data_IF_914349152398
#
_entry.id   IF_914349152398
#
_cell.length_a   1.000
_cell.length_b   1.000
_cell.length_c   1.000
_cell.angle_alpha   90.00
_cell.angle_beta   90.00
_cell.angle_gamma   90.00
#
_symmetry.space_group_name_H-M   'P 1'
#
loop_
_entity.id
_entity.type
_entity.pdbx_description
1 polymer ?
#
# COMPACT_ATOMS: atom_id res chain seq x y z
N UNK A 1 -5.05 18.64 -3.81
CA UNK A 1 -4.70 17.96 -2.50
C UNK A 1 -4.10 17.05 -3.28
N UNK A 2 -2.79 16.35 -2.70
CA UNK A 2 -2.55 14.88 -3.03
C UNK A 2 -3.18 13.58 -2.78
N UNK A 3 -3.19 12.72 -3.79
CA UNK A 3 -3.93 11.52 -3.52
C UNK A 3 -3.56 10.89 -1.77
N UNK A 4 -2.12 11.04 -1.33
CA UNK A 4 -1.89 10.53 0.00
C UNK A 4 -2.33 11.52 0.79
N UNK A 5 -2.32 13.04 0.62
CA UNK A 5 -2.82 13.78 1.86
C UNK A 5 -4.05 13.92 2.01
N UNK A 6 -4.95 13.53 0.75
CA UNK A 6 -6.57 12.91 1.35
C UNK A 6 -6.24 11.57 1.98
N UNK A 7 -5.51 10.39 1.35
CA UNK A 7 -6.00 9.55 2.18
C UNK A 7 -5.58 9.81 3.53
N UNK A 8 -4.50 10.26 3.71
CA UNK A 8 -3.97 11.02 5.21
C UNK A 8 -5.61 11.35 5.92
N UNK A 9 -6.02 12.22 5.48
CA UNK A 9 -7.18 13.15 5.85
C UNK A 9 -8.17 12.11 6.46
N UNK A 10 -8.90 11.00 5.56
CA UNK A 10 -9.70 10.17 5.36
C UNK A 10 -9.20 9.56 6.61
N UNK A 11 -8.00 8.71 6.67
CA UNK A 11 -7.69 8.09 7.85
C UNK A 11 -7.60 8.74 9.33
N UNK A 12 -7.68 10.32 9.33
CA UNK A 12 -7.73 10.37 10.65
C UNK A 12 -9.29 11.23 10.65
N UNK A 13 -10.23 11.30 9.62
CA UNK A 13 -11.62 11.52 10.10
C UNK A 13 -12.48 10.18 10.93
N UNK A 14 -11.99 8.82 10.30
CA UNK A 14 -12.72 8.13 11.30
C UNK A 14 -12.95 7.44 12.10
N UNK A 15 -11.59 7.66 13.43
CA UNK A 15 -11.59 7.93 14.97
C UNK A 15 -11.91 9.04 15.00
N UNK A 16 -12.20 10.21 14.36
CA UNK A 16 -13.20 11.52 14.89
C UNK A 16 -14.68 11.02 14.76
N UNK A 17 -15.49 10.03 14.05
CA UNK A 17 -16.42 9.81 13.74
C UNK A 17 -16.63 8.93 14.61
N UNK A 18 -16.23 8.04 14.88
CA UNK A 18 -16.43 7.04 15.76
C UNK A 18 -16.46 7.31 17.56
N UNK A 19 -15.35 8.55 17.30
CA UNK A 19 -15.21 9.25 19.12
C UNK A 19 -16.69 10.34 19.41
N UNK A 20 -16.85 10.98 18.06
CA UNK A 20 -18.12 11.54 18.14
C UNK A 20 -19.43 10.83 18.56
N UNK A 21 -19.68 9.62 17.84
CA UNK A 21 -20.14 8.77 17.79
C UNK A 21 -20.57 7.90 19.40
N UNK A 22 -19.53 7.65 20.53
CA UNK A 22 -19.35 7.35 21.61
C UNK A 22 -19.99 8.51 22.55
N UNK A 23 -19.70 9.61 22.26
CA UNK A 23 -20.10 11.01 22.86
C UNK A 23 -21.22 11.01 22.54
N UNK A 24 -21.79 10.67 21.74
CA UNK A 24 -23.44 10.81 21.47
C UNK A 24 -23.76 9.49 22.74
N UNK A 25 -23.29 8.41 22.66
CA UNK A 25 -24.31 7.22 23.17
C UNK A 25 -23.84 7.62 25.17
N UNK A 26 -22.90 8.26 25.16
CA UNK A 26 -22.99 9.02 26.83
C UNK A 26 -23.89 9.77 27.45
N UNK A 27 -24.24 10.48 26.09
CA UNK A 27 -24.97 11.24 26.27
C UNK A 27 -26.90 10.46 26.29
N UNK A 28 -26.90 10.07 25.33
CA UNK A 28 -27.96 9.45 25.06
C UNK A 28 -28.70 7.89 25.78
N UNK A 29 -27.36 7.77 26.75
CA UNK A 29 -27.96 6.08 27.65
C UNK A 29 -28.72 6.78 29.11
N UNK A 30 -28.59 8.10 29.10
CA UNK A 30 -29.07 8.78 30.07
C UNK A 30 -30.47 9.10 30.18
N UNK A 31 -31.21 8.21 28.75
CA UNK A 31 -32.09 8.46 28.51
C UNK A 31 -33.39 7.52 28.77
N UNK A 32 -34.82 7.47 28.94
CA UNK A 32 -35.35 6.45 28.94
C UNK A 32 -35.78 5.49 27.70
N UNK A 33 -35.45 6.02 26.36
CA UNK A 33 -35.95 5.69 25.29
C UNK A 33 -34.90 5.08 24.18
N UNK A 34 -33.12 5.12 24.87
CA UNK A 34 -32.28 4.76 24.52
C UNK A 34 -32.46 3.57 23.62
N UNK A 35 -33.23 2.53 23.93
CA UNK A 35 -33.44 1.05 23.57
C UNK A 35 -33.83 1.08 22.30
N UNK A 36 -34.54 2.10 21.44
CA UNK A 36 -35.35 2.61 20.26
C UNK A 36 -34.51 2.94 19.49
N UNK A 37 -32.89 2.97 19.58
CA UNK A 37 -32.14 3.54 18.64
C UNK A 37 -30.74 2.99 19.12
N UNK A 38 -30.55 2.72 20.19
CA UNK A 38 -29.52 1.67 20.26
C UNK A 38 -28.70 0.05 19.23
N UNK A 39 -30.08 0.04 18.53
CA UNK A 39 -29.93 -0.94 17.52
C UNK A 39 -29.42 -0.16 16.31
N UNK A 40 -29.41 0.94 15.51
CA UNK A 40 -29.67 1.47 14.32
C UNK A 40 -27.60 2.19 14.96
N UNK A 41 -27.81 2.68 16.38
CA UNK A 41 -26.30 3.12 16.73
C UNK A 41 -24.93 1.78 16.62
N UNK A 42 -25.42 0.88 17.26
CA UNK A 42 -24.44 -0.34 17.18
C UNK A 42 -24.29 -0.77 16.00
N UNK A 43 -25.50 -0.69 14.98
CA UNK A 43 -24.99 -1.06 13.46
C UNK A 43 -24.22 0.39 12.35
N UNK A 44 -24.48 1.91 13.02
CA UNK A 44 -23.46 2.40 12.68
C UNK A 44 -22.04 2.36 12.79
N UNK A 45 -22.24 1.93 13.91
CA UNK A 45 -20.71 1.93 15.32
C UNK A 45 -19.99 0.72 14.22
N UNK A 46 -20.01 -0.08 13.94
CA UNK A 46 -19.68 -1.49 13.50
C UNK A 46 -19.44 -1.18 11.79
N UNK A 47 -20.38 -0.46 11.33
CA UNK A 47 -19.73 0.06 10.26
C UNK A 47 -18.86 1.21 9.72
N UNK A 48 -18.97 1.84 10.38
CA UNK A 48 -17.77 2.98 10.65
C UNK A 48 -16.55 2.46 10.78
N UNK A 49 -16.27 0.96 12.04
CA UNK A 49 -15.40 0.40 12.23
C UNK A 49 -14.93 -0.19 11.18
N UNK A 50 -15.89 -1.24 10.47
CA UNK A 50 -15.56 -1.87 9.16
C UNK A 50 -14.89 -1.31 8.22
N UNK A 51 -15.27 0.16 7.58
CA UNK A 51 -15.23 1.03 6.59
C UNK A 51 -13.73 1.42 6.88
N UNK A 52 -13.38 1.52 8.21
CA UNK A 52 -12.26 2.18 9.04
C UNK A 52 -10.73 1.15 8.53
N UNK A 53 -11.10 0.25 9.17
CA UNK A 53 -10.35 -1.21 9.02
C UNK A 53 -10.37 -1.30 7.38
N UNK A 54 -10.99 -1.66 6.69
CA UNK A 54 -10.59 -1.69 5.22
C UNK A 54 -10.13 -0.47 4.17
N UNK A 55 -10.61 0.77 4.56
CA UNK A 55 -9.95 1.52 4.23
C UNK A 55 -7.74 1.54 4.55
N UNK A 56 -7.98 1.43 6.03
CA UNK A 56 -6.57 1.46 6.75
C UNK A 56 -5.88 0.12 5.95
N UNK A 57 -6.22 -1.10 5.58
CA UNK A 57 -5.83 -1.93 4.74
C UNK A 57 -5.65 -1.49 3.40
N UNK A 58 -6.53 -0.65 3.08
CA UNK A 58 -6.22 -0.07 1.48
C UNK A 58 -4.68 0.32 1.70
N UNK A 59 -4.95 1.35 2.46
CA UNK A 59 -3.68 2.34 2.89
C UNK A 59 -2.22 2.17 2.91
N UNK A 60 -2.41 0.85 3.77
CA UNK A 60 -1.17 -0.13 3.98
C UNK A 60 -0.35 -0.69 2.45
N UNK A 61 -1.58 -1.22 1.54
CA UNK A 61 -1.52 -1.53 0.74
C UNK A 61 -0.70 -0.94 -0.40
N UNK A 62 -1.31 0.32 -0.62
CA UNK A 62 -0.67 1.28 -1.40
C UNK A 62 0.85 1.87 -1.00
N UNK A 63 0.81 1.65 0.60
CA UNK A 63 1.55 2.36 1.17
C UNK A 63 3.01 1.49 1.49
N UNK A 64 3.04 0.28 1.45
CA UNK A 64 4.19 -0.95 1.84
C UNK A 64 5.19 -1.08 0.38
N UNK A 65 4.92 -0.62 -1.27
CA UNK A 65 5.61 -0.97 -1.80
C UNK A 65 6.95 1.02 -1.84
N UNK A 66 6.06 1.61 -1.22
CA UNK A 66 6.66 3.10 -1.20
C UNK A 66 7.90 3.69 0.03
N UNK A 67 7.37 3.16 1.09
CA UNK A 67 8.15 3.13 2.48
C UNK A 67 9.47 2.65 2.32
N UNK A 68 10.39 3.06 3.39
CA UNK A 68 11.61 1.89 3.27
C UNK A 68 11.60 0.65 3.85
N UNK A 69 11.01 1.19 4.84
CA UNK A 69 10.65 0.01 5.70
C UNK A 69 9.34 -0.07 7.04
N UNK A 70 8.66 -1.71 7.60
CA UNK A 70 7.65 -0.93 8.40
C UNK A 70 7.66 -0.24 9.47
N UNK A 71 9.08 0.76 9.95
CA UNK A 71 8.77 1.17 10.98
C UNK A 71 8.35 3.00 10.51
N UNK A 72 8.69 3.21 9.38
CA UNK A 72 8.19 3.97 8.02
C UNK A 72 6.61 4.16 8.26
N UNK A 73 6.23 3.16 7.51
CA UNK A 73 4.52 3.14 7.72
C UNK A 73 3.93 2.63 8.65
N UNK A 74 4.68 2.67 10.14
CA UNK A 74 3.98 2.92 11.35
C UNK A 74 3.72 4.25 11.65
N UNK A 75 5.19 4.99 11.72
CA UNK A 75 5.06 6.41 11.64
C UNK A 75 3.74 7.03 11.04
N UNK A 76 3.70 6.92 9.99
CA UNK A 76 2.95 7.10 8.67
C UNK A 76 1.73 7.46 9.76
N UNK A 77 1.29 5.78 9.47
CA UNK A 77 -0.25 5.42 10.09
C UNK A 77 -0.45 5.84 11.43
N UNK A 78 0.92 6.28 12.22
CA UNK A 78 0.42 6.63 13.50
C UNK A 78 -0.24 8.25 13.78
N UNK A 79 0.03 9.05 12.51
CA UNK A 79 -0.25 10.15 12.61
C UNK A 79 -0.73 10.81 10.95
N UNK A 80 -2.00 10.34 10.90
CA UNK A 80 -2.88 10.62 9.64
C UNK A 80 -3.15 12.01 9.25
N UNK A 81 -2.80 12.20 8.44
CA UNK A 81 -2.84 13.76 8.19
C UNK A 81 -1.65 14.72 9.07
N UNK A 82 -1.02 14.01 9.45
CA UNK A 82 0.46 14.85 9.30
C UNK A 82 1.39 15.26 8.20
N UNK A 83 2.58 15.90 8.76
CA UNK A 83 3.25 16.41 7.85
C UNK A 83 4.12 14.95 6.86
N UNK A 84 3.88 14.04 6.89
CA UNK A 84 4.44 13.05 6.50
C UNK A 84 3.33 12.49 5.38
N UNK A 85 2.25 13.01 5.12
CA UNK A 85 1.23 12.83 3.96
C UNK A 85 1.08 13.97 3.24
N UNK A 86 2.60 15.39 3.35
CA UNK A 86 2.21 16.16 2.67
C UNK A 86 3.39 16.25 1.81
N UNK A 87 4.29 15.03 1.69
CA UNK A 87 5.62 14.74 0.85
C UNK A 87 5.21 14.38 -0.25
N UNK A 88 5.70 15.44 -1.21
CA UNK A 88 5.93 15.05 -2.56
C UNK A 88 6.59 14.20 -3.25
N UNK A 89 7.21 13.64 -2.47
CA UNK A 89 8.49 12.07 -2.92
C UNK A 89 7.87 10.92 -2.77
N UNK A 90 6.80 10.86 -1.54
CA UNK A 90 6.00 9.69 -1.58
C UNK A 90 5.00 9.84 -2.12
N UNK A 91 3.99 11.15 -3.13
CA UNK A 91 3.14 11.49 -4.07
C UNK A 91 4.10 10.81 -5.40
N UNK A 92 5.22 11.56 -5.73
CA UNK A 92 5.82 11.07 -7.07
C UNK A 92 5.84 9.26 -7.23
N UNK A 93 6.72 8.76 -6.15
CA UNK A 93 6.57 7.07 -6.11
C UNK A 93 5.27 6.56 -6.12
N UNK A 94 4.03 7.13 -5.51
CA UNK A 94 2.71 6.37 -6.26
C UNK A 94 2.09 6.60 -7.29
N UNK A 95 2.94 7.78 -7.58
CA UNK A 95 2.37 7.94 -9.63
C UNK A 95 3.00 7.12 -10.31
N UNK A 96 4.57 6.93 -9.98
CA UNK A 96 5.21 5.62 -10.69
C UNK A 96 5.09 4.63 -10.74
N UNK A 97 4.47 4.18 -9.20
CA UNK A 97 3.66 2.62 -9.74
C UNK A 97 2.31 2.53 -10.16
N UNK A 98 1.59 3.78 -10.24
CA UNK A 98 0.11 3.89 -10.29
C UNK A 98 0.03 4.83 -12.26
N UNK A 99 0.92 4.41 -12.97
CA UNK A 99 1.30 5.33 -13.88
C UNK A 99 0.00 5.54 -14.92
N UNK A 100 -0.75 4.66 -15.45
CA UNK A 100 -1.94 4.41 -16.04
C UNK A 100 -3.24 4.54 -15.29
N UNK A 101 -3.31 4.49 -13.82
CA UNK A 101 -4.35 4.39 -13.10
C UNK A 101 -4.25 5.47 -11.97
N UNK A 102 -3.45 6.17 -11.83
CA UNK A 102 -3.39 7.40 -10.54
C UNK A 102 -4.40 8.29 -10.70
N UNK A 103 -5.03 8.79 -11.85
CA UNK A 103 -5.64 9.58 -12.04
C UNK A 103 -7.47 9.35 -11.27
N UNK A 104 -7.55 7.59 -11.97
CA UNK A 104 -8.63 7.03 -11.43
C UNK A 104 -8.29 6.65 -9.72
N UNK A 105 -7.26 6.79 -9.15
CA UNK A 105 -7.12 6.49 -7.89
C UNK A 105 -7.33 7.73 -6.87
N UNK A 106 -6.97 8.87 -8.16
CA UNK A 106 -7.68 10.33 -7.26
C UNK A 106 -8.91 10.33 -7.51
N UNK A 107 -9.89 9.93 -8.67
CA UNK A 107 -11.12 10.34 -8.35
C UNK A 107 -11.24 8.83 -6.89
N UNK A 108 -11.06 7.83 -7.18
CA UNK A 108 -12.21 7.56 -5.74
C UNK A 108 -11.40 7.59 -4.62
N UNK A 109 -10.04 7.85 -4.20
CA UNK A 109 -10.12 8.55 -3.03
C UNK A 109 -10.88 10.08 -2.70
N UNK A 110 -10.56 10.66 -4.05
CA UNK A 110 -11.84 11.90 -3.45
C UNK A 110 -13.41 12.06 -3.65
N UNK A 111 -13.81 10.68 -3.81
CA UNK A 111 -15.51 9.94 -3.69
C UNK A 111 -15.29 9.37 -2.12
N UNK A 112 -14.69 9.28 -2.31
CA UNK A 112 -14.27 8.44 0.09
C UNK A 112 -14.14 9.57 0.83
N UNK A 113 -13.52 10.82 0.31
CA UNK A 113 -13.36 11.67 1.20
C UNK A 113 -14.41 11.97 1.26
N UNK A 114 -15.47 12.67 -0.11
CA UNK A 114 -16.75 13.39 0.01
C UNK A 114 -17.94 12.55 1.08
N UNK A 115 -17.57 11.15 1.00
CA UNK A 115 -18.47 10.09 1.26
C UNK A 115 -18.46 10.30 2.80
N UNK A 116 -17.19 10.39 3.13
CA UNK A 116 -16.55 10.52 4.81
C UNK A 116 -17.05 11.97 5.24
N UNK A 117 -16.66 12.88 4.83
CA UNK A 117 -17.92 14.76 4.97
C UNK A 117 -18.96 14.48 4.69
N UNK A 118 -20.06 13.38 4.04
CA UNK A 118 -21.38 13.17 3.92
C UNK A 118 -21.63 12.76 5.36
N UNK A 119 -21.23 11.47 5.17
CA UNK A 119 -21.28 10.78 6.36
C UNK A 119 -21.33 11.22 8.40
N UNK A 120 -20.34 12.40 8.29
CA UNK A 120 -19.99 13.31 8.98
C UNK A 120 -21.25 14.18 9.69
N UNK A 121 -21.67 14.58 8.62
CA UNK A 121 -22.92 15.77 8.37
C UNK A 121 -23.90 14.85 8.76
N UNK A 122 -24.30 13.38 8.27
CA UNK A 122 -25.30 12.58 9.00
C UNK A 122 -25.02 12.14 10.53
N UNK A 123 -24.12 12.14 10.90
CA UNK A 123 -23.48 11.98 12.09
C UNK A 123 -23.89 13.36 12.98
N UNK A 124 -24.00 14.55 12.25
CA UNK A 124 -24.29 15.94 12.95
C UNK A 124 -22.67 16.35 13.57
N UNK A 125 -22.24 15.85 13.27
CA UNK A 125 -20.47 16.19 13.68
C UNK A 125 -20.53 17.64 12.93
N UNK A 126 -19.80 18.37 13.62
CA UNK A 126 -19.79 20.03 12.89
C UNK A 126 -17.55 20.10 12.92
N UNK A 127 -17.91 21.11 12.37
CA UNK A 127 -16.34 21.27 11.52
C UNK A 127 -15.88 20.69 10.33
N UNK A 128 -14.99 21.17 9.49
CA UNK A 128 -13.91 20.18 8.79
C UNK A 128 -12.96 19.49 8.90
N UNK A 129 -12.88 18.39 8.36
CA UNK A 129 -11.22 17.69 8.58
C UNK A 129 -10.28 18.31 7.58
N UNK A 130 -9.28 19.54 8.69
CA UNK A 130 -8.13 19.90 7.78
C UNK A 130 -7.14 19.68 7.83
N UNK A 131 -6.10 19.06 7.09
CA UNK A 131 -5.30 18.50 7.36
C UNK A 131 -4.36 20.55 8.38
N UNK A 132 -4.01 19.80 9.28
CA UNK A 132 -3.37 20.76 10.47
C UNK A 132 -2.30 21.61 9.70
N UNK A 133 -2.04 22.34 8.87
CA UNK A 133 -0.66 23.44 9.35
C UNK A 133 -0.07 23.19 10.59
N UNK A 134 0.64 23.01 11.17
CA UNK A 134 1.13 22.44 12.85
C UNK A 134 2.33 24.05 12.43
N UNK A 135 1.58 24.68 13.60
CA UNK A 135 2.30 25.99 14.09
C UNK A 135 2.96 25.44 15.11
N UNK A 136 4.14 25.42 15.60
CA UNK A 136 4.97 25.13 16.47
C UNK A 136 5.09 26.33 17.42
N UNK A 137 4.31 26.21 18.75
CA UNK A 137 4.50 27.59 19.64
C UNK A 137 6.23 26.89 20.78
N UNK A 138 6.85 27.97 20.71
CA UNK A 138 8.05 27.84 21.28
C UNK A 138 8.61 26.68 22.36
N UNK A 139 7.62 26.10 23.01
CA UNK A 139 7.90 25.44 24.22
C UNK A 139 7.66 23.68 24.37
N UNK A 140 7.97 23.21 23.04
CA UNK A 140 8.90 21.74 23.23
C UNK A 140 6.93 20.78 23.31
N UNK A 141 6.41 21.25 23.77
CA UNK A 141 5.00 20.21 24.15
C UNK A 141 3.95 19.77 22.88
N UNK A 142 4.11 18.58 22.40
CA UNK A 142 3.45 18.00 21.58
C UNK A 142 1.88 18.79 22.13
N UNK A 143 1.24 19.22 21.56
CA UNK A 143 -0.35 19.50 21.46
C UNK A 143 -1.02 18.22 20.77
N UNK A 144 -1.29 17.08 21.53
CA UNK A 144 -2.47 16.64 21.19
C UNK A 144 -3.98 17.11 21.05
N UNK A 145 -3.93 17.96 20.09
CA UNK A 145 -4.92 18.68 19.54
C UNK A 145 -6.52 18.18 20.50
N UNK A 146 -6.37 18.41 21.84
CA UNK A 146 -8.17 18.88 21.63
C UNK A 146 -8.79 19.27 20.74
N UNK A 147 -9.36 18.89 19.53
CA UNK A 147 -10.60 19.34 19.27
C UNK A 147 -11.51 19.57 20.68
N UNK A 148 -11.82 21.12 20.96
CA UNK A 148 -11.81 21.14 21.90
C UNK A 148 -13.70 20.42 22.86
N UNK A 149 -13.02 19.90 23.43
CA UNK A 149 -14.33 19.03 24.32
C UNK A 149 -15.72 19.51 24.34
N UNK A 150 -15.35 20.93 24.59
CA UNK A 150 -16.52 21.95 24.18
C UNK A 150 -17.28 22.04 23.14
N UNK A 151 -16.49 21.88 22.05
CA UNK A 151 -16.96 22.34 21.00
C UNK A 151 -17.97 20.95 20.10
N UNK A 152 -17.77 19.60 20.57
CA UNK A 152 -18.38 18.59 20.84
C UNK A 152 -19.60 18.18 21.83
N UNK A 153 -19.61 19.30 22.94
CA UNK A 153 -20.64 18.75 24.36
C UNK A 153 -21.59 20.09 24.09
N UNK A 154 -21.38 21.00 24.04
CA UNK A 154 -22.67 21.76 24.23
C UNK A 154 -24.05 21.15 23.42
N UNK A 155 -24.69 20.62 24.24
CA UNK A 155 -25.86 19.46 23.74
C UNK A 155 -27.14 19.80 24.94
N UNK A 156 -27.66 20.86 25.20
CA UNK A 156 -28.79 20.94 25.73
C UNK A 156 -29.69 19.90 25.55
N UNK A 157 -30.76 19.70 26.50
CA UNK A 157 -31.55 18.81 26.21
C UNK A 157 -32.45 18.44 25.06
N UNK A 158 -32.94 19.64 24.77
CA UNK A 158 -33.59 20.41 22.98
C UNK A 158 -32.65 19.41 22.13
N UNK A 159 -31.18 20.02 21.92
CA UNK A 159 -30.78 19.67 20.76
C UNK A 159 -30.28 18.33 20.59
N UNK A 160 -30.20 17.01 21.92
CA UNK A 160 -30.25 15.76 21.95
C UNK A 160 -31.26 15.38 21.21
N UNK A 161 -32.79 15.70 21.82
CA UNK A 161 -34.21 15.26 21.50
C UNK A 161 -33.76 15.61 19.37
N UNK A 162 -33.16 16.74 19.17
CA UNK A 162 -33.32 16.73 17.72
C UNK A 162 -32.08 15.86 17.07
N UNK A 163 -31.17 15.66 17.69
CA UNK A 163 -30.06 14.58 17.38
C UNK A 163 -30.55 13.00 17.51
N UNK A 164 -31.64 12.46 18.21
CA UNK A 164 -32.43 11.89 18.04
C UNK A 164 -33.12 11.19 17.01
N UNK A 165 -33.94 12.75 16.58
CA UNK A 165 -35.18 12.39 15.32
C UNK A 165 -34.16 12.34 14.56
N UNK A 166 -32.87 13.68 14.56
CA UNK A 166 -32.43 13.38 13.04
C UNK A 166 -31.43 11.91 12.33
N UNK A 167 -30.67 11.06 13.36
CA UNK A 167 -29.93 10.23 13.72
C UNK A 167 -31.18 9.07 13.17
N UNK A 168 -32.41 9.27 13.86
CA UNK A 168 -33.35 7.97 13.47
C UNK A 168 -33.87 8.11 11.55
N UNK A 169 -34.11 9.75 11.47
CA UNK A 169 -34.67 10.24 10.26
C UNK A 169 -33.67 9.31 9.08
N UNK A 170 -32.63 10.07 9.50
CA UNK A 170 -31.45 9.57 8.22
C UNK A 170 -30.35 8.34 8.37
N UNK A 171 -31.65 7.43 8.90
CA UNK A 171 -30.65 5.68 8.94
C UNK A 171 -30.38 5.37 7.33
N UNK A 172 -31.62 5.62 6.12
CA UNK A 172 -31.34 5.18 5.06
C UNK A 172 -30.58 5.91 3.91
N UNK A 173 -30.28 7.16 4.79
CA UNK A 173 -28.99 8.08 4.18
C UNK A 173 -28.01 7.52 4.63
N UNK A 174 -27.34 7.08 5.70
CA UNK A 174 -26.60 6.37 6.32
C UNK A 174 -26.19 5.31 5.53
N UNK A 175 -27.16 4.53 5.66
CA UNK A 175 -26.96 2.98 4.86
C UNK A 175 -26.25 3.40 3.57
N UNK A 176 -26.72 4.17 2.69
CA UNK A 176 -26.58 4.16 1.57
C UNK A 176 -24.97 4.92 1.05
N UNK A 177 -24.39 5.40 2.83
CA UNK A 177 -23.63 6.45 2.50
C UNK A 177 -22.65 5.00 2.41
N UNK A 178 -22.72 4.23 3.29
CA UNK A 178 -21.73 2.35 3.86
C UNK A 178 -21.51 2.27 2.49
N UNK A 179 -23.10 2.04 1.85
CA UNK A 179 -22.91 1.00 0.51
C UNK A 179 -22.12 1.99 -0.47
N UNK A 180 -21.94 3.14 -0.55
CA UNK A 180 -20.81 3.54 -1.61
C UNK A 180 -19.72 3.92 -0.97
N UNK A 181 -19.05 3.61 -0.16
CA UNK A 181 -18.03 3.53 0.96
C UNK A 181 -18.02 2.05 0.89
N UNK A 182 -18.52 1.23 0.93
CA UNK A 182 -17.88 0.07 -0.21
C UNK A 182 -17.58 -0.43 -1.17
N UNK A 183 -18.33 0.29 -2.23
CA UNK A 183 -18.31 0.40 -3.45
C UNK A 183 -16.83 0.90 -3.49
N UNK A 184 -16.32 1.94 -3.16
CA UNK A 184 -15.20 3.06 -3.02
C UNK A 184 -14.40 2.18 -3.25
N UNK A 185 -14.05 1.81 -1.78
CA UNK A 185 -13.03 0.93 -1.01
C UNK A 185 -12.87 -0.23 -1.92
N UNK A 186 -13.91 -1.18 -2.49
CA UNK A 186 -13.52 -2.53 -3.33
C UNK A 186 -12.66 -2.23 -4.89
N UNK A 187 -12.99 -0.80 -5.05
CA UNK A 187 -12.57 -0.51 -6.48
C UNK A 187 -11.20 -0.25 -6.03
N UNK A 188 -10.73 0.69 -5.04
CA UNK A 188 -9.56 0.85 -5.10
C UNK A 188 -8.60 -0.41 -4.58
N UNK A 189 -9.05 -1.30 -3.91
CA UNK A 189 -8.36 -2.31 -3.87
C UNK A 189 -8.00 -2.78 -4.96
N UNK A 190 -9.20 -3.36 -5.76
CA UNK A 190 -8.92 -3.93 -7.28
C UNK A 190 -7.88 -3.02 -8.00
N UNK A 191 -8.13 -1.84 -7.90
CA UNK A 191 -7.09 -1.23 -8.62
C UNK A 191 -5.58 -1.26 -8.14
N UNK A 192 -5.68 -1.36 -6.85
CA UNK A 192 -4.39 -1.58 -6.17
C UNK A 192 -3.87 -2.90 -6.53
N UNK A 193 -4.70 -4.41 -6.57
CA UNK A 193 -4.22 -5.55 -6.61
C UNK A 193 -4.03 -5.54 -8.39
N UNK A 194 -5.00 -4.84 -9.48
CA UNK A 194 -4.47 -5.07 -10.65
C UNK A 194 -3.20 -4.76 -11.43
N UNK A 195 -2.68 -3.62 -10.63
CA UNK A 195 -1.12 -2.84 -10.35
C UNK A 195 -0.07 -4.09 -10.05
N UNK A 196 -0.30 -4.30 -8.81
CA UNK A 196 0.19 -6.00 -8.22
C UNK A 196 0.66 -6.49 -9.28
N UNK A 197 -0.16 -7.04 -9.66
CA UNK A 197 -0.28 -8.32 -10.50
C UNK A 197 0.30 -8.13 -11.87
N UNK A 198 0.46 -7.39 -11.82
CA UNK A 198 1.41 -6.37 -13.71
C UNK A 198 2.66 -6.33 -12.88
N UNK A 199 2.95 -5.40 -11.48
CA UNK A 199 4.34 -5.23 -11.15
C UNK A 199 5.14 -6.74 -11.43
N UNK A 200 4.41 -7.86 -10.38
CA UNK A 200 5.05 -9.18 -10.53
C UNK A 200 4.66 -9.84 -11.62
N UNK A 201 4.29 -9.73 -12.41
CA UNK A 201 4.38 -10.49 -13.73
C UNK A 201 5.80 -9.79 -14.93
N UNK A 202 6.00 -8.59 -14.93
CA UNK A 202 7.35 -7.60 -15.14
C UNK A 202 8.20 -8.33 -14.31
N UNK A 203 8.56 -8.50 -13.07
CA UNK A 203 9.73 -9.04 -12.35
C UNK A 203 9.71 -10.37 -12.77
N UNK A 204 9.01 -11.17 -13.17
CA UNK A 204 8.97 -12.31 -13.57
C UNK A 204 9.52 -12.64 -14.71
N UNK A 205 8.78 -12.17 -15.78
CA UNK A 205 9.49 -11.95 -17.18
C UNK A 205 11.22 -11.42 -16.88
N UNK A 206 10.88 -10.41 -16.57
CA UNK A 206 13.01 -9.96 -16.01
C UNK A 206 13.69 -10.53 -15.70
N UNK A 207 13.21 -11.69 -14.46
CA UNK A 207 13.63 -12.73 -14.18
C UNK A 207 14.03 -14.32 -15.04
N UNK A 208 12.95 -14.16 -15.83
CA UNK A 208 13.40 -15.09 -16.82
C UNK A 208 14.18 -14.83 -18.06
N UNK A 209 13.81 -13.93 -18.56
CA UNK A 209 14.96 -12.80 -19.44
C UNK A 209 16.78 -13.12 -19.30
N UNK A 210 16.60 -12.64 -18.00
CA UNK A 210 17.96 -13.01 -17.19
C UNK A 210 18.52 -14.35 -17.61
N UNK A 211 17.34 -15.51 -17.07
CA UNK A 211 17.88 -16.73 -16.90
C UNK A 211 18.17 -17.48 -17.86
N UNK A 212 16.83 -16.90 -19.42
CA UNK A 212 17.53 -17.64 -20.61
C UNK A 212 18.46 -16.87 -21.78
N UNK A 213 18.77 -15.87 -20.77
CA UNK A 213 20.28 -15.18 -21.62
C UNK A 213 21.40 -15.70 -21.27
N UNK A 214 21.36 -16.31 -19.52
CA UNK A 214 22.25 -17.60 -19.35
C UNK A 214 22.66 -18.88 -19.96
N UNK A 215 21.35 -19.45 -20.43
CA UNK A 215 21.18 -20.56 -20.53
C UNK A 215 21.28 -20.47 -21.87
N UNK A 216 21.26 -19.57 -22.77
CA UNK A 216 22.04 -19.48 -24.21
C UNK A 216 23.32 -19.68 -24.08
N UNK A 217 24.20 -18.49 -23.33
CA UNK A 217 25.49 -18.29 -23.05
C UNK A 217 26.18 -19.59 -23.00
N UNK A 218 25.66 -19.84 -21.97
CA UNK A 218 25.58 -22.00 -21.49
C UNK A 218 25.79 -23.09 -23.01
N UNK A 219 24.85 -22.73 -23.66
CA UNK A 219 24.43 -23.43 -24.97
C UNK A 219 25.68 -23.24 -25.71
N UNK A 220 26.00 -22.12 -26.14
CA UNK A 220 26.91 -21.66 -26.74
C UNK A 220 28.25 -22.40 -26.27
N UNK A 221 28.76 -22.73 -25.06
CA UNK A 221 30.28 -22.86 -24.65
C UNK A 221 29.91 -23.77 -24.63
N UNK A 222 28.93 -24.85 -24.44
CA UNK A 222 28.99 -26.36 -24.97
C UNK A 222 29.07 -26.90 -26.46
N UNK A 223 28.48 -26.08 -27.04
CA UNK A 223 28.77 -25.76 -28.77
C UNK A 223 30.06 -25.82 -29.09
N UNK A 224 31.13 -24.88 -28.70
CA UNK A 224 32.50 -24.88 -28.75
C UNK A 224 33.22 -25.68 -28.36
N UNK A 225 33.13 -26.28 -27.34
CA UNK A 225 33.72 -27.55 -26.97
C UNK A 225 33.56 -28.80 -27.07
N UNK A 226 32.39 -28.72 -27.55
CA UNK A 226 32.03 -29.98 -28.42
C UNK A 226 32.51 -30.13 -29.97
N UNK A 227 32.53 -28.82 -30.74
CA UNK A 227 33.50 -28.60 -32.21
C UNK A 227 35.29 -28.51 -31.88
N UNK A 228 35.74 -28.17 -30.53
CA UNK A 228 36.62 -28.32 -30.23
C UNK A 228 37.57 -29.38 -30.39
N UNK A 229 36.03 -30.11 -29.06
CA UNK A 229 36.63 -32.03 -29.45
C UNK A 229 36.68 -32.67 -29.97
N UNK A 230 35.61 -32.06 -31.37
CA UNK A 230 35.66 -33.03 -32.68
C UNK A 230 36.96 -32.92 -33.66
N UNK A 231 37.34 -31.51 -33.44
CA UNK A 231 38.24 -30.55 -33.90
C UNK A 231 40.04 -31.69 -34.03
N UNK A 232 40.14 -31.35 -32.01
CA UNK A 232 41.07 -32.73 -31.74
C UNK A 232 40.93 -33.84 -32.15
N UNK A 233 40.03 -34.30 -31.87
CA UNK A 233 39.78 -35.97 -32.01
C UNK A 233 39.78 -36.15 -33.19
N UNK A 234 39.50 -35.28 -34.58
CA UNK A 234 40.33 -35.58 -36.13
C UNK A 234 41.55 -35.56 -36.02
N UNK A 235 42.27 -34.43 -35.65
CA UNK A 235 43.76 -33.82 -35.99
C UNK A 235 44.66 -35.12 -35.33
N UNK A 236 44.02 -35.79 -34.05
CA UNK A 236 44.77 -36.88 -33.61
C UNK A 236 45.18 -38.14 -33.67
N UNK A 237 45.55 -38.25 -34.57
CA UNK A 237 45.73 -39.67 -35.11
C UNK A 237 47.21 -40.33 -35.14
N UNK A 238 47.60 -39.90 -33.54
CA UNK A 238 48.74 -41.06 -33.45
C UNK A 238 48.33 -42.11 -32.76
N UNK A 239 48.84 -42.95 -33.25
CA UNK A 239 48.44 -44.59 -33.32
C UNK A 239 49.76 -45.04 -31.96
N UNK A 240 49.64 -44.24 -30.56
CA UNK A 240 50.84 -44.70 -29.94
C UNK A 240 50.07 -44.83 -28.64
N UNK A 241 49.82 -45.86 -28.23
CA UNK A 241 49.44 -46.45 -26.64
C UNK A 241 49.95 -45.98 -25.84
N UNK A 242 49.39 -45.03 -25.12
CA UNK A 242 49.95 -44.07 -23.95
C UNK A 242 49.86 -42.39 -23.22
N UNK A 243 49.41 -41.83 -24.86
CA UNK A 243 49.13 -39.96 -24.16
C UNK A 243 47.60 -39.78 -24.07
N UNK A 244 47.20 -40.02 -22.57
CA UNK A 244 46.38 -39.05 -22.38
C UNK A 244 46.67 -37.97 -21.96
N UNK A 245 45.38 -36.62 -22.71
CA UNK A 245 45.32 -35.55 -22.32
C UNK A 245 44.12 -34.87 -21.70
N UNK A 246 44.28 -34.79 -20.61
CA UNK A 246 42.99 -33.70 -19.98
C UNK A 246 42.93 -32.32 -20.27
N UNK A 247 41.83 -32.16 -21.10
CA UNK A 247 41.67 -30.60 -21.58
C UNK A 247 40.40 -30.39 -20.36
N UNK A 248 40.99 -29.39 -19.73
CA UNK A 248 40.59 -28.48 -18.88
C UNK A 248 39.42 -27.06 -19.79
N UNK A 249 38.42 -27.03 -19.90
CA UNK A 249 37.53 -26.31 -20.39
C UNK A 249 37.21 -25.39 -19.33
N UNK A 250 38.16 -23.81 -19.05
CA UNK A 250 37.20 -22.66 -18.21
C UNK A 250 36.33 -22.01 -18.80
N UNK A 251 35.21 -21.28 -18.13
CA UNK A 251 34.44 -20.33 -18.39
C UNK A 251 35.08 -19.56 -17.97
N UNK A 252 35.85 -18.17 -19.17
CA UNK A 252 35.94 -16.84 -18.52
C UNK A 252 35.04 -15.98 -18.63
N UNK A 253 35.14 -14.85 -17.70
CA UNK A 253 34.39 -13.96 -17.64
C UNK A 253 34.76 -12.48 -18.38
N UNK A 254 36.67 -12.61 -18.97
CA UNK A 254 36.99 -11.72 -19.56
C UNK A 254 36.63 -11.90 -20.87
N UNK A 255 36.96 -10.07 -21.27
CA UNK A 255 36.31 -10.61 -23.21
C UNK A 255 37.89 -11.35 -23.77
N UNK A 256 38.88 -11.20 -23.61
CA UNK A 256 40.32 -11.12 -24.06
C UNK A 256 40.30 -12.69 -24.46
N UNK A 257 40.41 -12.90 -25.45
CA UNK A 257 40.76 -14.81 -26.23
C UNK A 257 41.95 -15.19 -25.91
N UNK A 258 42.43 -16.20 -24.41
CA UNK A 258 43.37 -16.35 -24.33
C UNK A 258 43.53 -17.59 -24.19
N UNK A 259 44.34 -18.49 -24.69
CA UNK A 259 43.88 -19.99 -24.05
C UNK A 259 45.41 -20.65 -23.66
N UNK A 260 45.30 -21.20 -22.62
CA UNK A 260 45.89 -21.76 -22.26
C UNK A 260 46.01 -23.50 -21.75
N UNK A 261 47.16 -24.06 -22.75
CA UNK A 261 47.29 -25.46 -22.53
C UNK A 261 48.10 -26.42 -21.66
N UNK A 262 47.55 -26.63 -20.57
CA UNK A 262 48.25 -27.01 -19.00
C UNK A 262 48.70 -29.10 -20.03
N UNK A 263 49.69 -29.09 -20.22
CA UNK A 263 50.14 -30.53 -20.27
C UNK A 263 50.63 -31.01 -19.20
N UNK A 264 49.90 -32.10 -18.73
CA UNK A 264 50.28 -32.68 -17.37
C UNK A 264 50.84 -34.17 -17.62
N UNK A 265 52.50 -33.68 -17.61
CA UNK A 265 53.02 -35.12 -17.61
C UNK A 265 52.65 -36.21 -16.84
N UNK A 266 52.58 -37.37 -16.61
CA UNK A 266 52.23 -38.56 -15.46
C UNK A 266 53.94 -38.96 -15.72
N UNK A 267 54.66 -38.73 -14.75
CA UNK A 267 55.83 -39.62 -14.25
C UNK A 267 55.17 -40.50 -13.82
N UNK A 268 56.40 -41.69 -14.57
CA UNK A 268 56.16 -43.41 -14.74
C UNK A 268 56.38 -43.54 -12.78
#
# INVERSE_FOLDING_TARGET
MSGIEIAGLVLGAFPLLIQALRTYREGAETLKDWWKIERAYKKTNQDLSYHRILFEENVERFLLPLVADDDELRVLMADPAGKGWEDAELELRLRQRLPKSYDLFLDIIGDISELVESLKGELGVKGRFQARKLTTNQDGKLDRANVSRLDLLSIANMEFQAKRIKFTVRKSSRDRLFGQLQEANERMRKLLESSDHITAARLRGQAGAATFMVNRKISDFWRHAKRLHEALSSAWQCGQIGSIADLGLEHRTSENVEFDVLFRLDND
#
